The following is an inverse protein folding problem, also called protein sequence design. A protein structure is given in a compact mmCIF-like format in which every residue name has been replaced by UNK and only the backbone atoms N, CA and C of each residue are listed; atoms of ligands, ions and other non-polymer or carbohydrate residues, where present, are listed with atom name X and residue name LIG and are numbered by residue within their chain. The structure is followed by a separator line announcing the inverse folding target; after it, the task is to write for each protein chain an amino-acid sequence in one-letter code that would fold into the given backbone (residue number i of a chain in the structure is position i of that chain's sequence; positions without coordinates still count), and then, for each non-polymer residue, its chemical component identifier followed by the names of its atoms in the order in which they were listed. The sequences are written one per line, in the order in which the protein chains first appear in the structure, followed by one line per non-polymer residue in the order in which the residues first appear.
data_IF_311505725741
#
_entry.id   IF_311505725741
#
_cell.length_a   1.000
_cell.length_b   1.000
_cell.length_c   1.000
_cell.angle_alpha   90.00
_cell.angle_beta   90.00
_cell.angle_gamma   90.00
#
_symmetry.space_group_name_H-M   'P 1'
#
loop_
_entity.id
_entity.type
_entity.pdbx_description
1 polymer ?
#
# COMPACT_ATOMS: atom_id res chain seq x y z
N UNK A 1 24.53 -8.24 10.06
CA UNK A 1 23.76 -9.77 10.35
C UNK A 1 22.30 -9.12 10.35
N UNK A 2 21.96 -7.99 11.74
CA UNK A 2 20.37 -7.78 11.82
C UNK A 2 19.45 -7.13 10.67
N UNK A 3 20.34 -6.45 9.95
CA UNK A 3 19.64 -5.46 8.82
C UNK A 3 19.03 -6.43 7.48
N UNK A 4 19.67 -7.74 7.31
CA UNK A 4 19.18 -8.64 6.90
C UNK A 4 17.82 -9.28 7.21
N UNK A 5 17.93 -9.69 8.32
CA UNK A 5 16.57 -10.56 8.93
C UNK A 5 15.18 -9.45 8.43
N UNK A 6 15.20 -8.29 8.35
CA UNK A 6 14.18 -7.84 8.23
C UNK A 6 13.36 -7.51 6.85
N UNK A 7 14.72 -8.11 6.09
CA UNK A 7 14.17 -7.85 4.21
C UNK A 7 13.63 -9.99 4.21
N UNK A 8 14.52 -10.62 4.62
CA UNK A 8 13.85 -12.21 5.29
C UNK A 8 12.92 -12.36 5.59
N UNK A 9 12.11 -11.40 6.47
CA UNK A 9 10.89 -11.86 6.76
C UNK A 9 9.99 -11.32 5.92
N UNK A 10 10.20 -10.65 4.86
CA UNK A 10 9.50 -9.63 4.08
C UNK A 10 9.07 -10.51 3.06
N UNK A 11 10.39 -11.06 2.74
CA UNK A 11 10.62 -12.58 1.44
C UNK A 11 9.00 -13.47 1.85
N UNK A 12 9.39 -14.06 3.52
CA UNK A 12 8.52 -15.04 3.30
C UNK A 12 7.13 -14.89 3.40
N UNK A 13 6.71 -13.59 3.32
CA UNK A 13 5.18 -12.79 2.85
C UNK A 13 4.73 -13.66 1.22
N UNK A 14 5.82 -13.71 0.51
CA UNK A 14 5.29 -13.64 -0.68
C UNK A 14 4.07 -15.03 -0.60
N UNK A 15 3.05 -14.86 -1.38
CA UNK A 15 1.94 -15.72 -1.58
C UNK A 15 0.99 -15.88 -0.34
N UNK A 16 1.34 -14.98 0.89
CA UNK A 16 0.56 -15.54 2.22
C UNK A 16 -1.17 -14.72 1.67
N UNK A 17 -1.40 -14.15 1.23
CA UNK A 17 -2.70 -13.45 0.96
C UNK A 17 -3.47 -13.50 0.07
N UNK A 18 -2.86 -14.91 -0.11
CA UNK A 18 -3.30 -15.67 -2.03
C UNK A 18 -4.86 -15.52 -2.19
N UNK A 19 -5.44 -14.73 -3.00
CA UNK A 19 -6.56 -14.54 -3.40
C UNK A 19 -7.25 -13.89 -2.42
N UNK A 20 -7.09 -13.40 -1.46
CA UNK A 20 -7.50 -12.31 -0.59
C UNK A 20 -7.76 -10.83 -0.81
N UNK A 21 -8.85 -9.90 -1.35
CA UNK A 21 -9.07 -8.71 -2.00
C UNK A 21 -7.62 -7.77 -1.25
N UNK A 22 -7.36 -6.69 -1.46
CA UNK A 22 -6.62 -5.60 -1.51
C UNK A 22 -7.17 -4.40 -1.91
N UNK A 23 -7.14 -3.76 -0.78
CA UNK A 23 -7.06 -2.47 -1.03
C UNK A 23 -5.84 -1.01 -0.73
N UNK A 24 -5.70 -0.94 -1.49
CA UNK A 24 -3.94 0.24 -1.81
C UNK A 24 -4.66 1.40 -1.94
N UNK A 25 -4.14 1.95 -0.43
CA UNK A 25 -4.71 3.43 -0.23
C UNK A 25 -4.13 4.90 -0.24
N UNK A 26 -3.88 5.42 -1.54
CA UNK A 26 -3.25 6.62 -2.06
C UNK A 26 -3.52 7.43 -0.92
N UNK A 27 -3.31 8.81 -1.70
CA UNK A 27 -2.74 9.97 -1.27
C UNK A 27 -3.87 11.23 -1.83
N UNK A 28 -3.79 10.81 -3.31
CA UNK A 28 -4.98 12.13 -4.23
C UNK A 28 -5.98 12.69 -3.38
N UNK A 29 -6.31 13.74 -4.28
CA UNK A 29 -7.26 14.37 -3.54
C UNK A 29 -9.20 13.62 -3.59
N UNK A 30 -9.24 13.10 -4.47
CA UNK A 30 -10.42 11.92 -4.86
C UNK A 30 -10.52 11.36 -3.08
N UNK A 31 -9.54 11.30 -2.28
CA UNK A 31 -9.65 10.11 -1.11
C UNK A 31 -11.11 10.58 -0.34
N UNK A 32 -10.60 12.27 -0.22
CA UNK A 32 -11.79 13.13 0.50
C UNK A 32 -13.46 12.70 -0.17
N UNK A 33 -13.60 12.06 -1.24
CA UNK A 33 -15.03 11.55 -1.23
C UNK A 33 -15.45 10.04 -1.03
N UNK A 34 -14.24 9.04 -0.45
CA UNK A 34 -14.56 7.99 -0.05
C UNK A 34 -14.97 7.65 1.46
N UNK A 35 -16.16 6.76 2.02
CA UNK A 35 -16.25 6.50 3.21
C UNK A 35 -15.22 5.54 3.68
N UNK A 36 -13.95 5.79 4.29
CA UNK A 36 -13.01 4.57 4.54
C UNK A 36 -13.20 3.74 5.46
N UNK A 37 -14.11 3.84 6.53
CA UNK A 37 -14.22 3.22 7.78
C UNK A 37 -15.36 1.96 7.51
N UNK A 38 -15.89 1.90 6.49
CA UNK A 38 -16.16 0.63 5.84
C UNK A 38 -14.89 -0.59 5.70
N UNK A 39 -13.52 0.33 5.49
CA UNK A 39 -12.13 -0.86 4.76
C UNK A 39 -11.67 -1.20 6.21
N UNK A 40 -12.33 -1.06 7.56
CA UNK A 40 -11.82 -1.47 8.62
C UNK A 40 -11.55 -2.46 9.28
N UNK A 41 -12.16 -3.49 8.26
CA UNK A 41 -11.88 -5.10 8.59
C UNK A 41 -11.12 -5.86 7.24
N UNK A 42 -11.13 -5.05 6.23
CA UNK A 42 -10.62 -5.51 5.53
C UNK A 42 -8.63 -5.60 5.43
N UNK A 43 -8.56 -6.31 4.23
CA UNK A 43 -6.89 -5.80 4.09
C UNK A 43 -6.55 -4.75 3.07
N UNK A 44 -5.60 -4.26 3.95
CA UNK A 44 -5.52 -2.58 3.47
C UNK A 44 -4.22 -1.96 3.55
N UNK A 45 -3.92 -1.27 2.58
CA UNK A 45 -2.53 -1.44 2.36
C UNK A 45 -2.42 0.18 1.62
N UNK A 46 -2.09 1.12 2.84
CA UNK A 46 -2.21 2.80 3.06
C UNK A 46 -0.47 3.19 2.87
N UNK A 47 -0.91 3.76 1.57
CA UNK A 47 0.73 5.02 0.86
C UNK A 47 1.19 5.66 1.80
N UNK A 48 2.49 6.26 2.24
CA UNK A 48 2.44 7.76 2.60
C UNK A 48 1.89 7.88 4.25
N UNK A 49 0.98 8.79 3.93
CA UNK A 49 0.10 9.90 5.01
C UNK A 49 -1.09 9.22 4.61
N UNK A 50 -1.48 8.45 3.69
CA UNK A 50 -3.26 8.03 3.60
C UNK A 50 -3.51 7.12 5.67
N UNK A 51 -2.61 6.68 6.25
CA UNK A 51 -2.96 6.08 7.75
C UNK A 51 -3.28 7.45 8.50
N UNK A 52 -3.65 8.64 7.99
CA UNK A 52 -4.39 9.81 8.38
C UNK A 52 -5.64 9.80 8.26
N UNK A 53 -6.35 8.76 7.11
CA UNK A 53 -7.52 8.93 6.87
C UNK A 53 -7.90 7.51 7.22
N UNK A 54 -7.18 6.15 8.04
CA UNK A 54 -7.39 5.01 7.99
C UNK A 54 -6.36 4.60 8.59
N UNK A 55 -6.54 3.42 9.75
CA UNK A 55 -5.71 2.90 10.28
C UNK A 55 -5.51 1.61 9.27
N UNK A 56 -4.59 1.41 8.65
CA UNK A 56 -4.66 0.24 7.41
C UNK A 56 -3.73 -0.94 8.27
N UNK A 57 -3.85 -2.25 7.33
CA UNK A 57 -3.64 -3.01 7.77
C UNK A 57 -1.70 -3.26 7.80
N UNK A 58 -1.05 -2.31 6.72
CA UNK A 58 0.18 -1.68 6.81
C UNK A 58 0.43 -0.22 5.86
N UNK A 59 1.35 -0.17 6.68
CA UNK A 59 1.60 1.51 6.41
C UNK A 59 3.19 1.36 5.14
N UNK A 60 2.64 1.48 3.84
CA UNK A 60 4.14 1.59 3.02
C UNK A 60 4.48 2.72 2.63
N UNK A 61 5.57 2.87 2.60
CA UNK A 61 6.43 4.01 2.34
C UNK A 61 7.70 4.30 1.62
N UNK A 62 8.17 5.27 0.83
CA UNK A 62 9.99 4.60 -0.07
C UNK A 62 10.55 5.96 0.98
N UNK A 63 10.37 7.04 1.24
CA UNK A 63 11.07 8.20 1.03
C UNK A 63 10.63 7.94 2.67
N UNK A 64 12.54 8.62 3.10
CA UNK A 64 12.95 8.84 4.49
C UNK A 64 12.12 10.30 5.15
N UNK A 65 11.75 11.44 4.15
CA UNK A 65 10.89 12.65 4.95
C UNK A 65 9.55 11.77 5.88
N UNK A 66 8.43 11.25 5.37
CA UNK A 66 7.74 10.39 6.18
C UNK A 66 8.13 9.80 7.62
N UNK A 67 9.56 9.17 7.64
CA UNK A 67 9.75 8.68 8.91
C UNK A 67 10.46 10.10 9.96
N UNK A 68 11.10 11.36 9.18
CA UNK A 68 11.05 12.27 9.85
C UNK A 68 10.06 12.95 10.38
N UNK A 69 8.78 13.42 9.64
CA UNK A 69 8.07 14.21 9.84
C UNK A 69 6.89 13.30 10.59
N UNK A 70 6.56 12.71 10.43
CA UNK A 70 5.42 11.73 11.30
C UNK A 70 5.91 10.24 12.31
N UNK A 71 7.71 10.17 12.10
CA UNK A 71 7.94 9.26 13.43
C UNK A 71 7.08 9.06 14.43
N UNK A 72 6.29 9.99 15.77
CA UNK A 72 5.59 9.88 16.67
C UNK A 72 4.45 9.09 16.39
N UNK A 73 3.84 9.37 15.16
CA UNK A 73 2.48 8.73 14.87
C UNK A 73 2.80 7.70 14.08
N UNK A 74 4.02 7.38 13.39
CA UNK A 74 4.28 5.55 12.83
C UNK A 74 4.80 4.78 13.98
N UNK A 75 5.45 5.35 14.98
CA UNK A 75 5.75 4.91 16.39
C UNK A 75 4.50 4.00 16.88
N UNK A 76 3.42 4.85 17.10
CA UNK A 76 2.39 4.58 17.76
C UNK A 76 0.64 3.67 16.96
N UNK A 77 1.40 3.64 15.74
CA UNK A 77 0.30 2.96 14.93
C UNK A 77 0.41 1.22 15.14
N UNK A 78 -0.56 1.01 14.81
CA UNK A 78 -0.67 -0.56 15.20
C UNK A 78 -0.37 -1.63 14.18
N UNK A 79 -0.27 -1.31 12.98
CA UNK A 79 -0.11 -1.73 11.55
C UNK A 79 1.25 -1.89 11.66
N UNK A 80 1.47 -2.79 10.27
CA UNK A 80 2.79 -3.57 10.16
C UNK A 80 3.56 -2.08 9.03
N UNK A 81 4.57 -1.73 9.20
CA UNK A 81 5.34 -0.98 8.71
C UNK A 81 6.53 -1.18 7.45
N UNK A 82 6.07 -1.39 6.50
CA UNK A 82 6.94 -1.74 5.57
C UNK A 82 7.45 -0.13 4.52
N UNK A 83 9.16 -0.35 4.57
CA UNK A 83 9.77 0.72 3.95
C UNK A 83 10.84 0.31 3.34
N UNK A 84 11.04 1.13 2.08
CA UNK A 84 12.39 1.12 1.28
C UNK A 84 13.32 2.01 2.64
N UNK A 85 12.96 2.82 3.24
CA UNK A 85 14.12 3.72 4.14
C UNK A 85 14.86 2.52 5.19
N UNK A 86 16.67 2.75 5.06
CA UNK A 86 16.89 1.70 5.81
C UNK A 86 17.25 2.77 7.70
N UNK A 87 17.57 3.80 7.74
CA UNK A 87 17.23 4.15 8.27
C UNK A 87 16.78 4.16 9.70
N UNK A 88 15.92 3.45 9.28
CA UNK A 88 15.49 2.71 11.58
C UNK A 88 15.84 2.61 12.12
N UNK A 89 16.20 3.24 13.41
CA UNK A 89 17.25 3.12 14.53
C UNK A 89 16.85 2.19 15.52
N UNK A 90 15.61 2.06 15.42
CA UNK A 90 14.63 1.25 16.36
C UNK A 90 14.68 -0.13 15.54
N UNK A 91 15.07 -0.54 14.45
CA UNK A 91 14.83 -1.64 13.27
C UNK A 91 13.04 -2.36 13.87
N UNK A 92 12.26 -1.42 13.53
CA UNK A 92 10.57 -1.73 14.06
C UNK A 92 10.05 -1.95 12.38
N UNK A 93 10.75 -1.63 11.53
CA UNK A 93 9.93 -1.73 10.47
C UNK A 93 10.45 -2.91 9.11
N UNK A 94 9.63 -3.68 8.60
CA UNK A 94 10.04 -4.65 7.65
C UNK A 94 10.72 -3.70 6.41
N UNK A 95 11.40 -4.39 5.38
CA UNK A 95 11.89 -3.43 4.34
C UNK A 95 12.14 -4.14 3.05
N UNK A 96 11.80 -3.70 2.24
CA UNK A 96 11.98 -4.20 0.39
C UNK A 96 13.06 -3.13 0.40
N UNK A 97 13.46 -3.86 -1.30
CA UNK A 97 14.49 -3.10 -1.42
C UNK A 97 13.74 -2.35 -2.80
N UNK A 98 14.52 -1.58 -3.77
CA UNK A 98 13.74 -1.03 -5.15
C UNK A 98 14.93 -1.52 -6.12
N UNK A 99 14.33 -2.12 -6.91
CA UNK A 99 15.66 -2.58 -8.15
C UNK A 99 15.08 -1.27 -9.37
N UNK A 100 16.00 -0.21 -9.38
CA UNK A 100 16.00 1.10 -10.31
C UNK A 100 15.70 0.64 -11.75
N UNK A 101 15.25 1.30 -12.79
CA UNK A 101 15.17 1.16 -14.32
C UNK A 101 13.29 0.98 -14.61
N UNK A 102 13.20 0.16 -15.57
CA UNK A 102 11.59 0.27 -16.04
C UNK A 102 11.12 -0.63 -14.37
N UNK A 103 9.66 -0.31 -15.10
CA UNK A 103 8.60 -1.00 -14.38
C UNK A 103 8.69 -2.55 -14.43
N UNK A 104 8.91 -3.32 -13.61
CA UNK A 104 8.97 -4.72 -13.94
C UNK A 104 7.93 -5.85 -12.94
N UNK A 105 7.31 -6.29 -13.25
CA UNK A 105 6.59 -7.63 -12.64
C UNK A 105 7.84 -7.68 -11.40
N UNK A 106 7.67 -8.18 -10.30
CA UNK A 106 7.92 -8.64 -8.86
C UNK A 106 6.94 -9.66 -8.30
N UNK A 107 7.66 -10.98 -8.30
CA UNK A 107 6.83 -11.75 -6.96
C UNK A 107 7.50 -11.84 -5.89
N UNK A 108 8.53 -11.54 -5.54
CA UNK A 108 8.84 -11.15 -4.34
C UNK A 108 8.68 -9.82 -3.13
N UNK A 109 7.74 -9.51 -2.72
CA UNK A 109 7.73 -8.94 -1.79
C UNK A 109 9.27 -8.01 -1.10
N UNK A 110 10.08 -8.68 -0.74
CA UNK A 110 11.25 -8.00 -0.43
C UNK A 110 12.05 -7.23 -1.53
N UNK A 111 11.61 -7.07 -3.08
CA UNK A 111 12.47 -6.67 -4.04
C UNK A 111 11.46 -5.91 -4.94
N UNK A 112 11.22 -4.68 -5.28
CA UNK A 112 10.21 -4.38 -6.29
C UNK A 112 10.77 -3.45 -6.87
N UNK A 113 10.20 -3.31 -8.67
CA UNK A 113 10.83 -2.34 -9.50
C UNK A 113 10.29 -1.68 -9.67
N UNK A 114 11.15 -0.35 -10.37
CA UNK A 114 10.18 0.73 -10.56
C UNK A 114 10.85 1.87 -10.13
N UNK A 115 10.79 3.46 -10.20
CA UNK A 115 11.17 4.25 -9.87
C UNK A 115 10.66 5.76 -9.34
N UNK A 116 10.56 6.29 -8.35
CA UNK A 116 9.54 7.75 -8.24
C UNK A 116 8.05 7.73 -8.02
N UNK A 117 7.50 7.03 -7.74
CA UNK A 117 6.28 6.45 -7.23
C UNK A 117 6.08 5.37 -6.48
N UNK A 118 5.39 5.84 -4.85
CA UNK A 118 5.21 4.38 -4.19
C UNK A 118 4.26 3.88 -4.48
N UNK A 119 2.78 4.59 -5.33
CA UNK A 119 1.45 3.83 -5.67
C UNK A 119 2.19 2.66 -6.45
N UNK A 120 2.64 2.44 -7.13
CA UNK A 120 2.75 1.19 -8.41
C UNK A 120 3.51 0.34 -7.92
N UNK A 121 4.65 0.49 -6.93
CA UNK A 121 5.29 -0.35 -5.66
C UNK A 121 4.58 -1.10 -4.86
N UNK A 122 3.48 -0.32 -4.16
CA UNK A 122 2.29 -0.58 -3.41
C UNK A 122 1.52 -2.06 -4.09
N UNK A 123 0.78 -1.42 -5.08
CA UNK A 123 0.28 -2.60 -6.03
C UNK A 123 0.93 -4.16 -6.57
N UNK A 124 2.60 -3.60 -6.76
CA UNK A 124 3.27 -4.62 -6.68
C UNK A 124 3.29 -5.48 -5.34
N UNK A 125 3.70 -4.83 -4.45
CA UNK A 125 3.68 -5.68 -3.14
C UNK A 125 2.53 -6.32 -3.06
N UNK A 126 1.29 -6.01 -3.11
CA UNK A 126 -0.21 -6.35 -3.06
C UNK A 126 0.06 -7.57 -3.98
N UNK A 127 0.43 -7.39 -5.26
CA UNK A 127 0.27 -8.74 -6.04
C UNK A 127 1.73 -9.88 -5.69
N UNK A 128 2.47 -9.60 -5.11
CA UNK A 128 3.58 -10.54 -4.48
C UNK A 128 3.25 -10.83 -2.99
N UNK A 129 2.13 -10.31 -2.30
CA UNK A 129 1.39 -11.16 -1.13
C UNK A 129 0.33 -12.29 -1.60
N UNK A 130 -0.06 -12.12 -2.89
CA UNK A 130 -0.72 -13.21 -3.38
C UNK A 130 -2.54 -12.65 -3.59
N UNK A 131 -2.22 -11.10 -3.56
CA UNK A 131 -3.38 -10.17 -3.07
C UNK A 131 -4.26 -10.54 -4.87
N UNK A 132 -5.69 -10.58 -4.97
CA UNK A 132 -6.70 -10.92 -5.86
C UNK A 132 -8.24 -10.38 -5.15
N UNK A 133 -8.50 -9.82 -5.84
CA UNK A 133 -8.37 -8.57 -6.85
C UNK A 133 -7.67 -6.96 -6.05
N UNK A 134 -7.09 -6.49 -6.60
CA UNK A 134 -6.22 -5.30 -5.78
C UNK A 134 -6.96 -4.00 -6.34
N UNK A 135 -7.71 -3.36 -5.79
CA UNK A 135 -8.75 -2.12 -5.86
C UNK A 135 -7.96 -1.10 -5.24
N UNK A 136 -7.23 0.39 -6.22
CA UNK A 136 -6.48 1.80 -6.07
C UNK A 136 -7.53 2.54 -5.33
N UNK A 137 -7.61 3.33 -4.56
CA UNK A 137 -8.35 4.14 -3.65
C UNK A 137 -7.33 5.33 -3.70
N UNK A 138 -7.99 6.87 -3.63
CA UNK A 138 -7.15 8.17 -4.17
C UNK A 138 -5.90 7.80 -4.77
N UNK A 139 -5.67 7.22 -6.01
CA UNK A 139 -4.45 7.35 -6.93
C UNK A 139 -4.64 8.07 -7.94
N UNK A 140 -5.02 9.17 -8.31
CA UNK A 140 -5.75 9.98 -9.11
C UNK A 140 -4.30 9.90 -10.01
N UNK A 141 -3.03 10.12 -9.70
CA UNK A 141 -2.10 10.65 -9.94
C UNK A 141 -2.17 12.27 -10.91
N UNK A 142 -3.23 12.79 -10.49
CA UNK A 142 -3.09 14.09 -11.09
C UNK A 142 -3.22 15.18 -9.62
N UNK A 143 -3.37 16.45 -10.27
CA UNK A 143 -3.59 17.59 -9.29
C UNK A 143 -5.22 17.92 -9.94
N UNK A 144 -5.95 17.71 -8.65
CA UNK A 144 -7.23 18.12 -8.60
C UNK A 144 -7.56 19.90 -7.99
N UNK A 145 -8.08 20.27 -8.31
CA UNK A 145 -8.46 21.68 -8.10
C UNK A 145 -7.37 22.56 -7.58
N UNK A 146 -6.23 22.19 -7.98
CA UNK A 146 -5.26 22.90 -7.89
C UNK A 146 -3.90 21.98 -6.59
N UNK A 147 -4.87 20.87 -6.12
CA UNK A 147 -4.66 20.22 -4.67
C UNK A 147 -3.52 18.76 -5.62
N UNK A 148 -2.67 18.31 -4.56
CA UNK A 148 -2.11 16.81 -5.13
C UNK A 148 -2.08 15.83 -4.10
N UNK A 149 -2.89 16.36 -3.35
CA UNK A 149 -3.18 14.94 -1.94
C UNK A 149 -4.17 15.58 -0.92
N UNK A 150 -4.75 14.69 -0.30
CA UNK A 150 -5.52 14.88 0.07
C UNK A 150 -5.87 16.05 1.54
N UNK A 151 -4.52 16.01 1.82
CA UNK A 151 -4.27 17.24 3.07
C UNK A 151 -3.83 18.45 2.16
N UNK A 152 -3.66 18.72 0.61
CA UNK A 152 -3.54 19.96 0.53
C UNK A 152 -2.35 19.88 -0.65
N UNK A 153 -1.53 20.94 -1.21
CA UNK A 153 -0.59 20.69 -1.97
C UNK A 153 0.88 20.46 -1.22
N UNK A 154 1.24 19.21 -2.02
CA UNK A 154 2.61 18.54 -1.48
C UNK A 154 3.88 19.54 -2.55
N UNK A 155 4.27 20.68 -1.91
CA UNK A 155 5.45 21.24 -2.40
C UNK A 155 6.36 20.30 -3.34
N UNK A 156 6.56 18.94 -2.87
CA UNK A 156 7.56 18.51 -3.32
C UNK A 156 7.06 17.61 -4.42
N UNK A 157 6.02 17.68 -4.95
CA UNK A 157 4.89 16.99 -5.96
C UNK A 157 5.55 18.07 -7.39
N UNK A 158 6.33 17.86 -8.06
CA UNK A 158 7.22 18.25 -9.72
C UNK A 158 5.74 17.70 -10.88
N UNK A 159 5.58 18.07 -11.99
CA UNK A 159 5.51 17.62 -13.05
C UNK A 159 5.53 16.19 -13.62
N UNK A 160 6.71 16.11 -13.37
CA UNK A 160 7.52 14.82 -13.44
C UNK A 160 7.44 14.02 -12.51
N UNK A 161 6.41 13.93 -11.26
CA UNK A 161 6.53 12.98 -10.22
C UNK A 161 4.68 12.69 -10.47
N UNK A 162 4.24 13.03 -11.46
CA UNK A 162 2.76 13.10 -11.99
C UNK A 162 2.47 12.45 -12.60
N UNK A 163 3.84 12.60 -14.08
CA UNK A 163 4.09 11.34 -14.97
C UNK A 163 4.38 10.29 -14.44
N UNK A 164 5.73 10.37 -13.46
CA UNK A 164 6.34 8.92 -13.07
C UNK A 164 4.75 7.90 -12.20
N UNK A 165 4.02 8.56 -11.75
CA UNK A 165 2.94 8.41 -11.23
C UNK A 165 1.68 7.33 -12.33
N UNK A 166 1.18 8.41 -13.14
CA UNK A 166 0.60 8.03 -14.49
C UNK A 166 1.17 6.93 -15.01
N UNK A 167 2.50 7.18 -15.08
CA UNK A 167 3.22 5.94 -16.30
C UNK A 167 3.29 4.53 -15.42
N UNK A 168 3.76 4.31 -14.30
CA UNK A 168 3.47 3.34 -13.67
C UNK A 168 1.83 2.75 -13.32
N UNK A 169 1.25 3.57 -13.00
CA UNK A 169 -0.28 3.07 -12.74
C UNK A 169 -0.75 2.68 -14.47
N UNK A 170 -0.21 3.01 -15.57
CA UNK A 170 -0.76 2.28 -17.10
C UNK A 170 0.35 1.05 -17.34
N UNK A 171 1.37 1.08 -16.82
CA UNK A 171 2.36 -0.29 -16.50
C UNK A 171 1.44 -1.35 -16.26
N UNK A 172 0.99 -0.94 -14.27
CA UNK A 172 -0.15 -2.08 -14.03
C UNK A 172 -0.84 -2.28 -14.82
N UNK A 173 -1.59 -1.39 -15.32
CA UNK A 173 -3.02 -2.01 -15.97
C UNK A 173 -2.91 -2.89 -17.19
N UNK A 174 -1.46 -2.98 -17.70
CA UNK A 174 -0.88 -3.37 -18.92
C UNK A 174 -0.39 -4.88 -18.32
N UNK A 175 0.44 -4.88 -17.43
CA UNK A 175 1.07 -6.51 -17.06
C UNK A 175 -0.30 -7.10 -15.63
N UNK A 176 -0.87 -6.53 -15.30
CA UNK A 176 -1.90 -7.32 -14.70
C UNK A 176 -3.24 -7.00 -15.02
N UNK A 177 -3.23 -7.60 -16.31
CA UNK A 177 -4.32 -8.25 -16.90
C UNK A 177 -5.14 -8.71 -16.39
N UNK A 178 -6.73 -8.77 -16.93
CA UNK A 178 -7.78 -9.43 -15.64
C UNK A 178 -8.10 -9.22 -14.64
N UNK A 179 -8.70 -8.00 -14.60
CA UNK A 179 -8.92 -7.33 -13.43
C UNK A 179 -8.25 -7.91 -12.15
N UNK A 180 -6.99 -7.72 -12.56
CA UNK A 180 -6.25 -8.04 -10.95
C UNK A 180 -6.13 -6.61 -10.20
N UNK A 181 -5.74 -5.60 -10.90
CA UNK A 181 -5.94 -4.05 -11.07
C UNK A 181 -6.87 -3.48 -11.11
N UNK A 182 -7.54 -2.83 -10.25
CA UNK A 182 -9.03 -2.18 -10.45
C UNK A 182 -8.75 -0.09 -10.12
N UNK A 183 -8.18 0.47 -10.78
CA UNK A 183 -8.81 1.61 -10.00
C UNK A 183 -10.02 2.39 -9.68
N UNK A 184 -10.17 2.43 -8.74
CA UNK A 184 -11.61 3.17 -8.34
C UNK A 184 -11.54 4.59 -7.67
N UNK A 185 -10.21 5.34 -7.80
CA UNK A 185 -10.59 6.54 -7.19
C UNK A 185 -11.76 7.80 -7.61
N UNK A 186 -12.18 7.43 -9.09
CA UNK A 186 -13.09 7.99 -9.67
C UNK A 186 -14.52 7.45 -9.72
N UNK A 187 -14.83 6.87 -8.85
CA UNK A 187 -15.77 5.79 -8.44
C UNK A 187 -15.71 5.59 -6.98
N UNK A 188 -16.54 6.22 -5.79
CA UNK A 188 -16.41 6.74 -4.92
C UNK A 188 -17.56 5.01 -4.14
N UNK A 189 -18.75 5.39 -5.23
CA UNK A 189 -20.09 4.26 -4.86
C UNK A 189 -19.70 2.67 -5.18
N UNK A 190 -18.48 2.82 -6.16
CA UNK A 190 -18.23 1.24 -5.79
C UNK A 190 -17.83 0.31 -5.03
N UNK A 191 -17.22 1.22 -4.02
CA UNK A 191 -16.70 0.85 -2.45
C UNK A 191 -17.66 0.10 -2.06
N UNK A 192 -18.99 0.69 -1.83
CA UNK A 192 -20.03 -0.26 -1.15
C UNK A 192 -19.94 -1.70 -1.95
N UNK A 193 -20.52 -1.49 -3.05
CA UNK A 193 -20.48 -2.97 -4.00
C UNK A 193 -19.43 -3.76 -3.54
N UNK A 194 -18.07 -3.48 -3.53
CA UNK A 194 -17.15 -3.73 -3.38
C UNK A 194 -17.27 -4.80 -2.13
N UNK A 195 -16.96 -3.69 -0.83
CA UNK A 195 -17.12 -4.47 0.31
C UNK A 195 -17.96 -5.35 0.79
N UNK A 196 -19.40 -5.94 0.17
CA UNK A 196 -20.47 -6.34 -0.07
C UNK A 196 -20.15 -7.31 -0.78
N UNK A 197 -19.71 -7.56 -2.07
CA UNK A 197 -19.02 -8.84 -2.81
C UNK A 197 -18.07 -9.10 -1.85
N UNK A 198 -17.37 -8.71 -1.05
CA UNK A 198 -15.83 -9.43 -0.46
C UNK A 198 -16.27 -10.22 1.24
N UNK A 199 -17.93 -9.31 1.87
CA UNK A 199 -17.86 -9.65 3.12
C UNK A 199 -17.38 -10.69 3.51
N UNK A 200 -17.06 -12.07 3.17
CA UNK A 200 -16.60 -13.07 3.95
C UNK A 200 -14.92 -12.71 4.16
N UNK A 201 -14.49 -11.94 3.34
CA UNK A 201 -12.85 -11.32 3.69
C UNK A 201 -12.92 -10.07 4.53
N UNK A 202 -13.69 -10.09 5.17
CA UNK A 202 -13.78 -8.77 6.41
C UNK A 202 -13.25 -9.42 7.68
N UNK A 203 -12.28 -9.46 8.01
CA UNK A 203 -11.55 -10.41 9.35
C UNK A 203 -11.00 -9.51 10.51
N UNK A 204 -11.01 -8.31 9.83
CA UNK A 204 -10.19 -7.33 10.31
C UNK A 204 -8.44 -7.39 10.45
N UNK A 205 -8.37 -6.25 10.73
CA UNK A 205 -6.51 -5.73 10.81
C UNK A 205 -5.62 -6.83 11.52
N UNK A 206 -6.22 -7.46 12.52
CA UNK A 206 -4.56 -8.65 13.26
C UNK A 206 -5.11 -9.54 12.79
N UNK A 207 -6.13 -9.84 12.22
CA UNK A 207 -6.08 -11.29 11.21
C UNK A 207 -5.08 -11.22 10.25
N UNK A 208 -4.89 -10.73 9.72
CA UNK A 208 -3.93 -9.82 7.99
C UNK A 208 -2.74 -10.16 8.59
N UNK A 209 -2.90 -9.15 9.89
CA UNK A 209 -1.22 -9.34 10.60
C UNK A 209 -0.62 -10.77 10.88
N UNK A 210 -1.63 -11.36 11.65
CA UNK A 210 -0.93 -12.44 11.92
C UNK A 210 -0.50 -14.02 10.90
N UNK A 211 -1.51 -13.51 10.06
CA UNK A 211 -1.49 -14.69 8.98
C UNK A 211 -0.17 -14.40 7.82
N UNK A 212 0.43 -13.02 8.10
CA UNK A 212 1.69 -12.50 7.11
C UNK A 212 2.77 -12.59 8.32
N UNK A 213 2.50 -12.60 9.49
CA UNK A 213 3.56 -13.19 10.55
C UNK A 213 3.72 -14.72 10.81
N UNK A 214 3.07 -15.42 10.30
CA UNK A 214 2.98 -17.00 10.36
C UNK A 214 2.78 -17.45 11.40
N UNK A 215 1.93 -16.20 12.24
CA UNK A 215 0.98 -16.82 13.50
C UNK A 215 -0.10 -17.55 12.92
N UNK A 216 -1.21 -18.15 13.91
CA UNK A 216 -2.18 -18.76 13.60
C UNK A 216 -3.23 -17.87 13.94
N UNK A 217 -4.07 -17.24 12.77
CA UNK A 217 -5.01 -16.29 13.19
C UNK A 217 -6.21 -16.70 13.78
N UNK A 218 -6.18 -17.55 14.01
CA UNK A 218 -8.01 -18.55 14.89
C UNK A 218 -7.15 -19.15 16.35
N UNK A 219 -6.43 -19.01 16.39
CA UNK A 219 -6.04 -18.47 17.76
C UNK A 219 -5.70 -17.71 18.58
N UNK A 220 -7.43 -17.53 19.66
CA UNK A 220 -7.12 -16.26 20.87
C UNK A 220 -6.72 -16.94 21.90
N UNK A 221 -5.26 -16.47 22.38
CA UNK A 221 -4.55 -15.78 23.66
C UNK A 221 -5.58 -15.98 24.44
#
# INVERSE_FOLDING_TARGET
MKKEINNTLVKLWKNRLFNIPCFVIGNSPSLNNFNLDILSRYFTIGINRAFFRIDPSIIFWQDKELWITEKQKLLKSTSLRVCHYKGDPYRKFFHFDIKGGSFMRSEDPSLLHGRGSTGPLAVQFAKALGCNPIYGIGMDCSVINGQTDFYGINKTWKDHTVNLCSRGLRWIDQEYKNSEFINISNNPKMLETIVEKFKLHSRGKEFYKNLLLGQNPLKKD
#
